data_IF_727684778520
#
_entry.id   IF_727684778520
#
_cell.length_a   1.000
_cell.length_b   1.000
_cell.length_c   1.000
_cell.angle_alpha   90.00
_cell.angle_beta   90.00
_cell.angle_gamma   90.00
#
_symmetry.space_group_name_H-M   'P 1'
#
loop_
_entity.id
_entity.type
_entity.pdbx_description
1 polymer ?
#
# COMPACT_ATOMS: atom_id res chain seq x y z
N UNK A 1 5.35 -20.36 -6.37
CA UNK A 1 4.41 -20.47 -5.01
C UNK A 1 3.49 -21.40 -6.13
N UNK A 2 3.25 -22.79 -5.42
CA UNK A 2 2.09 -23.71 -5.64
C UNK A 2 2.95 -24.53 -6.22
N UNK A 3 4.30 -25.05 -6.00
CA UNK A 3 5.33 -25.63 -6.54
C UNK A 3 6.00 -25.49 -7.94
N UNK A 4 5.46 -24.20 -8.73
CA UNK A 4 5.75 -23.50 -10.46
C UNK A 4 7.24 -23.18 -10.05
N UNK A 5 8.17 -23.77 -10.53
CA UNK A 5 9.40 -23.25 -11.12
C UNK A 5 9.15 -21.65 -11.84
N UNK A 6 9.98 -20.55 -11.38
CA UNK A 6 9.79 -19.23 -12.07
C UNK A 6 11.15 -18.62 -12.04
N UNK A 7 11.15 -17.22 -12.36
CA UNK A 7 11.94 -16.25 -12.32
C UNK A 7 11.31 -15.18 -11.12
N UNK A 8 12.27 -14.78 -10.17
CA UNK A 8 11.93 -13.98 -9.28
C UNK A 8 12.83 -12.61 -9.76
N UNK A 9 11.99 -11.58 -10.37
CA UNK A 9 12.81 -9.94 -10.79
C UNK A 9 12.84 -9.28 -9.41
N UNK A 10 14.34 -9.27 -8.88
CA UNK A 10 14.42 -8.57 -7.66
C UNK A 10 15.32 -7.01 -8.03
N UNK A 11 15.28 -6.16 -7.49
CA UNK A 11 16.65 -4.99 -7.88
C UNK A 11 17.99 -5.79 -7.51
N UNK A 12 19.07 -5.49 -9.08
CA UNK A 12 20.00 -5.85 -8.64
C UNK A 12 20.82 -4.95 -9.45
N UNK A 13 22.39 -5.42 -9.46
CA UNK A 13 23.36 -4.50 -9.41
C UNK A 13 24.06 -4.98 -10.58
N UNK A 14 24.16 -4.32 -11.59
CA UNK A 14 25.12 -4.79 -12.84
C UNK A 14 26.14 -3.53 -13.22
N UNK A 15 27.53 -4.19 -13.35
CA UNK A 15 28.39 -3.35 -12.73
C UNK A 15 28.34 -2.20 -12.12
N UNK A 16 28.01 -1.03 -12.67
CA UNK A 16 27.72 0.47 -11.76
C UNK A 16 26.46 0.34 -11.49
N UNK A 17 25.80 0.37 -12.33
CA UNK A 17 24.23 0.53 -12.24
C UNK A 17 23.22 -0.02 -12.16
N UNK A 18 22.29 0.29 -11.15
CA UNK A 18 21.22 -0.40 -10.59
C UNK A 18 20.68 -1.04 -12.34
N UNK A 19 19.86 -2.26 -11.86
CA UNK A 19 18.73 -2.85 -13.11
C UNK A 19 17.90 -3.10 -12.15
N UNK A 20 16.39 -2.74 -12.63
CA UNK A 20 14.98 -3.17 -11.70
C UNK A 20 14.28 -3.44 -13.11
N UNK A 21 13.64 -4.63 -13.17
CA UNK A 21 12.66 -5.07 -13.87
C UNK A 21 13.33 -5.77 -15.00
N UNK A 22 12.25 -6.27 -15.84
CA UNK A 22 13.03 -7.02 -17.39
C UNK A 22 12.37 -6.27 -18.65
N UNK A 23 12.92 -5.36 -19.40
CA UNK A 23 12.24 -4.99 -20.36
C UNK A 23 12.85 -5.80 -21.71
N UNK A 24 11.43 -6.12 -22.50
CA UNK A 24 11.45 -6.91 -23.80
C UNK A 24 11.03 -6.56 -25.06
N UNK A 25 11.51 -6.43 -26.43
CA UNK A 25 10.79 -5.98 -27.31
C UNK A 25 9.28 -6.64 -27.23
N UNK A 26 8.37 -5.93 -27.97
CA UNK A 26 6.98 -6.22 -28.14
C UNK A 26 6.75 -7.85 -28.57
N UNK A 27 7.24 -7.69 -29.60
CA UNK A 27 7.27 -9.05 -30.50
C UNK A 27 7.64 -10.32 -29.80
N UNK A 28 8.04 -10.29 -28.61
CA UNK A 28 8.53 -11.33 -27.70
C UNK A 28 7.45 -12.00 -27.63
N UNK A 29 6.51 -11.86 -27.46
CA UNK A 29 5.12 -12.13 -26.64
C UNK A 29 4.06 -12.09 -27.62
N UNK A 30 3.33 -13.51 -28.50
CA UNK A 30 2.32 -13.33 -29.20
C UNK A 30 0.80 -12.90 -28.80
N UNK A 31 0.78 -12.55 -27.35
CA UNK A 31 -0.49 -11.95 -26.84
C UNK A 31 -1.01 -10.53 -26.81
N UNK A 32 0.55 -9.95 -27.24
CA UNK A 32 1.01 -8.62 -26.84
C UNK A 32 0.85 -8.03 -28.53
N UNK A 33 1.60 -8.75 -29.05
CA UNK A 33 1.18 -8.08 -31.41
C UNK A 33 -0.25 -8.67 -31.40
N UNK A 34 -1.07 -9.90 -31.14
CA UNK A 34 -2.07 -10.30 -31.74
C UNK A 34 -3.37 -9.42 -30.94
N UNK A 35 -3.04 -8.15 -29.90
CA UNK A 35 -3.90 -7.18 -29.60
C UNK A 35 -3.60 -6.24 -30.35
N UNK A 36 -2.16 -5.76 -30.31
CA UNK A 36 -1.46 -4.76 -31.07
C UNK A 36 -2.62 -4.59 -32.55
N UNK A 37 -1.88 -5.42 -33.31
CA UNK A 37 -2.76 -5.90 -34.71
C UNK A 37 -4.38 -5.92 -34.79
N UNK A 38 -4.82 -6.34 -34.09
CA UNK A 38 -6.43 -5.91 -34.15
C UNK A 38 -6.67 -4.37 -33.44
N UNK A 39 -5.89 -3.84 -32.61
CA UNK A 39 -5.86 -2.03 -32.47
C UNK A 39 -5.70 -1.34 -33.60
N UNK A 40 -4.42 -1.64 -34.56
CA UNK A 40 -4.07 -1.24 -36.06
C UNK A 40 -5.21 -1.13 -36.89
N UNK A 41 -5.95 -2.37 -36.66
CA UNK A 41 -7.26 -2.30 -37.72
C UNK A 41 -8.36 -1.48 -37.26
N UNK A 42 -8.13 -0.78 -36.11
CA UNK A 42 -9.28 0.43 -35.53
C UNK A 42 -8.86 1.42 -35.37
N UNK A 43 -7.82 1.79 -34.91
CA UNK A 43 -7.14 2.92 -35.25
C UNK A 43 -6.12 3.03 -35.83
N UNK A 44 -5.50 4.79 -36.05
CA UNK A 44 -4.08 4.97 -36.32
C UNK A 44 -3.02 4.45 -35.84
N UNK A 45 -1.90 4.16 -36.09
CA UNK A 45 -0.74 3.57 -35.08
C UNK A 45 -0.47 3.99 -34.50
N UNK A 46 -0.23 5.22 -34.73
CA UNK A 46 -0.08 6.28 -33.12
C UNK A 46 -0.87 6.03 -31.85
N UNK A 47 -2.45 6.17 -32.27
CA UNK A 47 -3.44 5.90 -31.12
C UNK A 47 -3.44 4.59 -30.62
N UNK A 48 -3.13 3.36 -31.78
CA UNK A 48 -2.90 1.93 -31.30
C UNK A 48 -2.16 1.67 -30.08
N UNK A 49 -0.74 2.48 -30.21
CA UNK A 49 0.56 2.24 -29.71
C UNK A 49 -0.29 2.85 -28.15
N UNK A 50 -0.58 3.75 -28.15
CA UNK A 50 -1.01 4.49 -26.99
C UNK A 50 -1.76 3.31 -26.12
N UNK A 51 -3.13 2.94 -26.61
CA UNK A 51 -4.01 2.29 -26.32
C UNK A 51 -3.22 1.15 -25.99
N UNK A 52 -2.40 0.47 -26.76
CA UNK A 52 -1.48 -1.07 -26.05
C UNK A 52 -0.59 -0.19 -25.44
N UNK A 53 -0.30 0.90 -25.00
CA UNK A 53 0.90 1.34 -24.03
C UNK A 53 0.27 1.00 -22.72
N UNK A 54 -1.31 1.46 -22.47
CA UNK A 54 -2.12 1.50 -21.41
C UNK A 54 -3.09 0.29 -20.57
N UNK A 55 -2.77 -1.15 -21.85
CA UNK A 55 -3.25 -1.97 -20.89
C UNK A 55 -2.00 -3.00 -20.47
N UNK A 56 -2.78 -3.89 -19.67
CA UNK A 56 -1.60 -4.65 -18.96
C UNK A 56 -2.20 -6.25 -19.07
N UNK A 57 -0.95 -6.79 -19.09
CA UNK A 57 -0.81 -7.88 -20.31
C UNK A 57 -0.28 -9.34 -18.93
N UNK A 58 -0.50 -8.52 -17.65
CA UNK A 58 -0.13 -9.57 -16.30
C UNK A 58 -0.71 -11.02 -16.79
N UNK A 59 -1.94 -10.89 -16.55
CA UNK A 59 -2.80 -12.53 -16.35
C UNK A 59 -2.27 -13.43 -18.08
N UNK A 60 -2.52 -12.80 -18.93
CA UNK A 60 -2.11 -13.25 -20.32
C UNK A 60 -0.65 -13.77 -20.14
N UNK A 61 0.06 -13.07 -19.94
CA UNK A 61 1.68 -13.25 -19.32
C UNK A 61 1.95 -13.97 -18.20
N UNK A 62 1.02 -14.42 -17.59
CA UNK A 62 0.79 -15.63 -16.45
C UNK A 62 1.76 -14.60 -15.20
N UNK A 63 2.03 -13.91 -15.00
CA UNK A 63 2.88 -12.73 -14.35
C UNK A 63 2.44 -12.87 -12.67
N UNK A 64 2.82 -13.28 -11.67
CA UNK A 64 2.15 -13.67 -10.21
C UNK A 64 2.83 -12.67 -9.77
N UNK A 65 2.41 -11.87 -8.84
CA UNK A 65 3.44 -10.77 -8.05
C UNK A 65 3.80 -11.90 -6.61
N UNK A 66 5.15 -11.89 -6.27
CA UNK A 66 5.83 -12.55 -5.31
C UNK A 66 5.54 -11.65 -4.07
N UNK A 67 5.33 -12.74 -3.00
CA UNK A 67 4.97 -12.07 -1.52
C UNK A 67 5.61 -13.11 -0.78
N UNK A 68 6.59 -12.39 0.64
CA UNK A 68 7.06 -13.65 1.67
C UNK A 68 5.81 -14.52 1.62
N UNK A 69 6.04 -15.59 2.26
CA UNK A 69 5.06 -16.40 2.56
C UNK A 69 4.58 -15.88 3.97
N UNK A 70 3.44 -15.86 4.02
CA UNK A 70 3.48 -15.42 5.92
C UNK A 70 2.61 -16.65 6.31
N UNK A 71 3.44 -17.05 7.16
CA UNK A 71 3.60 -18.42 8.31
C UNK A 71 2.41 -17.50 9.47
N UNK A 72 0.68 -17.51 8.80
CA UNK A 72 -0.01 -16.94 9.56
C UNK A 72 -1.23 -17.90 10.27
N UNK A 73 -1.18 -18.38 11.68
CA UNK A 73 -1.89 -19.35 11.87
C UNK A 73 -3.78 -18.59 11.99
N UNK A 74 -3.21 -17.20 11.68
CA UNK A 74 -4.57 -16.75 12.04
C UNK A 74 -5.86 -17.22 11.55
N UNK A 75 -7.25 -17.14 11.92
CA UNK A 75 -8.08 -17.55 11.67
C UNK A 75 -8.81 -16.72 10.57
N UNK A 76 -9.74 -17.31 9.73
CA UNK A 76 -10.41 -16.10 8.73
C UNK A 76 -11.23 -16.08 8.58
N UNK A 77 -12.44 -14.97 9.11
CA UNK A 77 -13.79 -14.79 8.46
C UNK A 77 -14.51 -15.21 7.03
N UNK A 78 -13.25 -14.61 6.29
CA UNK A 78 -13.24 -14.79 4.96
C UNK A 78 -12.77 -13.44 4.37
N UNK A 79 -12.84 -13.01 2.58
CA UNK A 79 -12.23 -11.77 2.51
C UNK A 79 -12.68 -10.65 2.67
N UNK A 80 -11.58 -9.79 2.89
CA UNK A 80 -11.55 -8.27 3.62
C UNK A 80 -13.21 -7.66 2.74
N UNK A 81 -13.30 -6.57 3.87
CA UNK A 81 -14.81 -6.01 3.18
C UNK A 81 -14.44 -4.77 1.91
N UNK A 82 -15.40 -5.08 1.34
CA UNK A 82 -15.17 -4.47 -0.18
C UNK A 82 -15.41 -3.14 -0.10
N UNK A 83 -16.06 -2.33 1.26
CA UNK A 83 -16.43 -1.05 1.12
C UNK A 83 -15.07 0.02 1.61
N UNK A 84 -14.07 -0.60 2.00
CA UNK A 84 -13.10 -0.53 1.74
C UNK A 84 -11.67 -0.19 0.87
N UNK A 85 -11.14 0.59 0.06
CA UNK A 85 -9.88 -0.04 -0.59
C UNK A 85 -8.69 -0.58 0.25
N UNK A 86 -8.31 -1.22 -0.21
CA UNK A 86 -6.84 -2.00 0.31
C UNK A 86 -5.91 -0.69 0.68
N UNK A 87 -5.07 -1.14 1.59
CA UNK A 87 -3.71 0.10 1.03
C UNK A 87 -2.93 -0.14 0.35
N UNK A 88 -2.34 0.74 -0.72
CA UNK A 88 -1.78 0.64 -1.63
C UNK A 88 -1.19 1.64 -2.60
N UNK A 89 -0.24 2.19 -3.21
CA UNK A 89 -0.25 3.52 -4.22
C UNK A 89 0.78 2.70 -4.87
N UNK A 90 1.00 3.63 -6.32
CA UNK A 90 2.19 3.62 -7.30
C UNK A 90 3.56 3.50 -6.97
N UNK A 91 4.24 3.29 -7.35
CA UNK A 91 5.97 3.81 -7.45
C UNK A 91 5.52 4.55 -7.84
N UNK A 92 6.34 6.00 -7.46
CA UNK A 92 6.83 7.48 -8.42
C UNK A 92 7.61 6.97 -9.82
N UNK A 93 8.31 5.87 -10.41
CA UNK A 93 8.63 5.65 -11.33
C UNK A 93 7.49 5.20 -12.07
N UNK A 94 6.29 4.63 -12.00
CA UNK A 94 5.48 4.35 -12.86
C UNK A 94 4.35 5.82 -13.12
N UNK A 95 4.64 6.71 -12.82
CA UNK A 95 3.99 8.15 -13.36
C UNK A 95 5.25 8.66 -13.96
N UNK A 96 4.37 8.74 -15.64
CA UNK A 96 5.64 8.91 -16.76
C UNK A 96 6.02 10.55 -16.11
N UNK A 97 4.46 11.61 -15.90
CA UNK A 97 4.86 12.73 -16.16
C UNK A 97 4.68 13.72 -14.73
N UNK A 98 4.80 12.84 -13.56
CA UNK A 98 4.90 12.92 -12.32
C UNK A 98 5.31 14.17 -11.53
N UNK A 99 6.64 14.94 -12.37
CA UNK A 99 6.77 16.33 -12.07
C UNK A 99 6.25 17.28 -13.04
N UNK A 100 5.69 16.62 -14.11
CA UNK A 100 5.19 18.03 -14.76
C UNK A 100 3.70 18.12 -14.58
N UNK A 101 2.94 16.83 -13.94
CA UNK A 101 2.01 16.83 -13.50
C UNK A 101 1.54 18.02 -12.15
N UNK A 102 2.52 17.27 -11.15
CA UNK A 102 2.00 17.31 -9.90
C UNK A 102 3.29 18.37 -9.28
N UNK A 103 4.38 18.67 -10.27
CA UNK A 103 5.08 19.58 -9.28
C UNK A 103 4.79 20.82 -8.41
N UNK A 104 3.93 21.31 -9.03
CA UNK A 104 3.25 22.57 -8.21
C UNK A 104 2.37 22.14 -7.10
N UNK A 105 1.95 20.66 -6.84
CA UNK A 105 1.00 20.06 -6.15
C UNK A 105 1.87 19.69 -4.50
N UNK A 106 0.86 19.73 -3.47
CA UNK A 106 1.78 20.15 -2.21
C UNK A 106 1.21 18.20 -1.26
N UNK A 107 2.27 17.81 -0.87
CA UNK A 107 2.33 16.72 -0.52
C UNK A 107 2.54 16.70 1.10
N UNK A 108 1.73 15.58 1.86
CA UNK A 108 2.11 15.46 3.23
C UNK A 108 3.24 14.14 2.71
N UNK A 109 4.54 14.23 3.38
CA UNK A 109 5.65 13.47 2.99
C UNK A 109 5.61 12.72 4.18
N UNK A 110 5.70 11.46 4.22
CA UNK A 110 6.11 10.06 5.19
C UNK A 110 6.69 9.52 5.26
N UNK A 111 7.69 8.82 5.91
CA UNK A 111 8.06 7.79 6.53
C UNK A 111 7.71 6.52 5.82
N UNK A 112 7.87 5.57 4.86
CA UNK A 112 6.83 4.14 4.35
C UNK A 112 8.09 3.00 5.61
N UNK A 113 7.13 2.35 6.36
CA UNK A 113 7.38 1.58 7.25
C UNK A 113 7.82 0.13 6.80
N UNK A 114 8.67 -0.65 6.86
CA UNK A 114 8.51 -2.00 6.61
C UNK A 114 7.73 -2.81 7.44
N UNK A 115 6.62 -2.92 7.25
CA UNK A 115 5.78 -3.74 8.37
C UNK A 115 4.47 -4.56 7.35
N UNK A 116 3.63 -5.02 8.05
CA UNK A 116 2.70 -5.48 7.53
C UNK A 116 0.99 -4.92 7.49
N UNK A 117 0.62 -5.04 6.54
CA UNK A 117 -0.35 -3.81 6.45
C UNK A 117 -1.70 -4.65 7.70
N UNK A 118 -2.29 -3.74 8.10
CA UNK A 118 -3.35 -3.69 9.42
C UNK A 118 -4.30 -2.49 9.34
N UNK A 119 -5.57 -3.37 9.25
CA UNK A 119 -7.34 -2.26 9.07
C UNK A 119 -7.69 -2.92 9.94
N UNK A 120 -8.04 -1.82 10.62
CA UNK A 120 -8.94 -1.71 11.90
C UNK A 120 -10.39 -0.82 11.59
N UNK A 121 -11.30 -1.39 11.55
CA UNK A 121 -12.63 -1.00 11.19
C UNK A 121 -13.58 -1.07 12.16
N UNK A 122 -14.81 0.29 12.04
CA UNK A 122 -16.00 0.59 12.55
C UNK A 122 -17.15 0.71 12.22
N UNK A 123 -17.81 -0.08 12.30
CA UNK A 123 -19.23 -0.19 11.14
C UNK A 123 -20.31 0.27 12.09
N UNK A 124 -21.52 1.00 11.71
CA UNK A 124 -22.40 0.28 12.24
C UNK A 124 -23.62 -0.26 11.97
N UNK A 125 -24.62 -0.94 12.91
CA UNK A 125 -25.31 -2.30 12.33
C UNK A 125 -26.44 -1.83 11.59
N UNK A 126 -26.88 -0.44 11.43
CA UNK A 126 -27.93 0.17 10.69
C UNK A 126 -27.10 1.01 9.57
N UNK A 127 -25.90 0.93 8.77
CA UNK A 127 -25.17 1.33 8.22
C UNK A 127 -25.54 0.03 6.77
N UNK A 128 -25.90 0.60 5.78
CA UNK A 128 -26.10 0.28 4.39
C UNK A 128 -24.87 -0.89 4.27
N UNK A 129 -23.88 -0.54 4.76
CA UNK A 129 -22.47 -1.86 4.53
C UNK A 129 -22.24 -2.68 5.60
N UNK A 130 -23.36 -2.65 6.06
CA UNK A 130 -23.03 -4.19 8.04
C UNK A 130 -23.59 -5.19 6.79
N UNK A 131 -24.16 -5.25 6.00
CA UNK A 131 -24.58 -6.64 4.93
C UNK A 131 -23.43 -7.07 4.48
N UNK A 132 -22.32 -6.35 3.93
CA UNK A 132 -21.14 -6.71 3.27
C UNK A 132 -20.01 -7.12 4.06
N UNK A 133 -19.99 -7.59 5.69
CA UNK A 133 -19.37 -7.76 6.40
C UNK A 133 -19.72 -9.50 6.92
N UNK A 134 -18.75 -10.44 6.99
CA UNK A 134 -19.67 -11.76 7.39
C UNK A 134 -19.88 -12.16 8.70
N UNK A 135 -21.16 -12.53 9.05
CA UNK A 135 -21.51 -12.56 10.25
C UNK A 135 -20.37 -12.98 11.11
N UNK A 136 -20.68 -12.76 12.51
CA UNK A 136 -19.60 -13.19 13.35
C UNK A 136 -20.16 -14.77 14.14
N UNK A 137 -19.09 -15.45 14.60
CA UNK A 137 -19.58 -16.57 15.07
C UNK A 137 -20.34 -16.41 16.64
N UNK A 138 -21.06 -16.72 17.27
CA UNK A 138 -22.17 -16.55 18.63
C UNK A 138 -21.39 -16.15 19.61
N UNK A 139 -20.32 -16.73 19.63
CA UNK A 139 -19.28 -16.25 21.10
C UNK A 139 -17.98 -15.46 20.85
N UNK A 140 -18.28 -14.40 19.53
CA UNK A 140 -17.76 -13.42 19.30
C UNK A 140 -18.61 -12.14 18.55
N UNK A 141 -19.96 -12.23 19.09
CA UNK A 141 -20.93 -11.29 19.06
C UNK A 141 -20.59 -10.33 19.53
N UNK A 142 -21.06 -9.04 19.35
CA UNK A 142 -20.07 -7.79 20.11
C UNK A 142 -21.76 -7.32 20.12
N UNK A 143 -22.03 -6.59 21.86
CA UNK A 143 -23.06 -5.65 21.66
C UNK A 143 -23.22 -4.47 21.56
N UNK A 144 -24.13 -3.92 21.17
CA UNK A 144 -24.30 -2.20 21.10
C UNK A 144 -24.76 -2.01 19.65
N UNK A 145 -24.74 -1.22 18.65
CA UNK A 145 -24.89 -0.49 18.02
C UNK A 145 -23.24 -0.48 16.51
N UNK A 146 -22.64 -0.85 17.22
CA UNK A 146 -21.72 -1.25 16.13
C UNK A 146 -20.91 -2.62 16.31
N UNK A 147 -20.15 -2.33 15.20
CA UNK A 147 -19.14 -3.82 15.33
C UNK A 147 -17.80 -3.13 14.59
N UNK A 148 -16.85 -3.66 15.64
CA UNK A 148 -15.43 -3.37 14.87
C UNK A 148 -14.46 -4.63 14.58
N UNK A 149 -13.59 -4.43 13.54
CA UNK A 149 -13.01 -5.33 13.21
C UNK A 149 -11.63 -5.50 12.77
N UNK A 150 -10.78 -6.66 12.64
CA UNK A 150 -9.53 -6.05 12.04
C UNK A 150 -9.16 -7.11 10.93
N UNK A 151 -9.07 -6.50 9.86
CA UNK A 151 -8.23 -6.98 8.44
C UNK A 151 -6.82 -7.05 8.18
N UNK A 152 -6.32 -8.17 7.84
CA UNK A 152 -5.10 -8.09 7.03
C UNK A 152 -4.77 -7.67 5.91
N UNK A 153 -3.95 -7.57 4.83
CA UNK A 153 -3.94 -7.36 3.04
C UNK A 153 -5.38 -7.87 2.52
N UNK A 154 -6.00 -8.79 2.69
CA UNK A 154 -6.92 -9.45 1.94
C UNK A 154 -8.21 -10.16 2.82
N UNK A 155 -7.90 -10.41 3.92
CA UNK A 155 -8.84 -11.47 4.63
C UNK A 155 -9.25 -10.57 6.30
N UNK A 156 -10.44 -10.75 6.03
CA UNK A 156 -10.98 -10.35 7.89
C UNK A 156 -10.63 -11.16 8.96
N UNK A 157 -10.23 -10.69 9.91
CA UNK A 157 -9.29 -11.87 10.77
C UNK A 157 -10.65 -12.10 11.93
N UNK A 158 -10.86 -13.46 11.90
CA UNK A 158 -11.46 -14.05 13.21
C UNK A 158 -10.76 -13.07 14.57
N UNK A 159 -11.37 -12.61 15.38
CA UNK A 159 -11.39 -11.90 16.90
C UNK A 159 -10.36 -12.81 17.50
N UNK A 160 -9.19 -13.44 17.71
CA UNK A 160 -8.54 -14.76 18.37
C UNK A 160 -7.61 -14.09 19.35
N UNK A 161 -7.10 -14.80 20.11
CA UNK A 161 -5.79 -14.53 21.71
C UNK A 161 -4.76 -14.58 20.94
N UNK A 162 -4.26 -15.10 20.08
CA UNK A 162 -3.12 -15.82 19.03
C UNK A 162 -2.92 -15.03 17.94
N UNK A 163 -4.25 -14.57 17.40
CA UNK A 163 -3.69 -13.28 16.58
C UNK A 163 -2.72 -12.32 16.57
N UNK A 164 -1.57 -11.70 16.11
CA UNK A 164 -0.86 -11.01 16.21
C UNK A 164 -1.51 -9.43 15.98
N UNK A 165 -2.57 -9.36 15.05
CA UNK A 165 -2.89 -7.94 15.02
C UNK A 165 -4.02 -7.91 15.81
N UNK A 166 -4.81 -9.23 16.18
CA UNK A 166 -5.87 -8.45 17.50
C UNK A 166 -4.94 -8.21 18.87
N UNK A 167 -4.01 -9.06 19.18
CA UNK A 167 -3.12 -8.62 20.23
C UNK A 167 -2.37 -7.39 20.06
N UNK A 168 -1.79 -6.69 18.97
CA UNK A 168 -1.20 -5.53 18.38
C UNK A 168 -2.38 -4.77 18.79
N UNK A 169 -3.42 -4.68 18.43
CA UNK A 169 -4.70 -3.92 18.83
C UNK A 169 -5.26 -4.09 19.87
N UNK A 170 -5.11 -4.78 21.39
CA UNK A 170 -5.85 -5.04 22.23
C UNK A 170 -4.31 -4.48 23.08
N UNK A 171 -2.99 -4.34 23.13
CA UNK A 171 -2.01 -4.20 23.60
C UNK A 171 -1.42 -2.16 23.18
N UNK A 172 -2.11 -2.21 22.39
CA UNK A 172 -2.43 -0.54 22.05
C UNK A 172 -3.52 -0.34 22.33
N UNK A 173 -4.06 -0.90 22.95
CA UNK A 173 -5.73 -0.39 23.12
C UNK A 173 -6.29 0.12 22.04
N UNK A 174 -5.98 -0.01 20.61
CA UNK A 174 -6.56 0.28 19.58
C UNK A 174 -8.10 -0.17 19.74
N UNK A 175 -8.17 -0.76 19.85
CA UNK A 175 -10.12 -1.13 20.27
C UNK A 175 -10.52 -0.52 21.91
N UNK A 176 -9.35 0.00 22.85
CA UNK A 176 -9.99 0.36 23.93
C UNK A 176 -9.15 2.23 23.88
N UNK A 177 -8.39 2.69 22.82
CA UNK A 177 -7.97 3.80 23.11
C UNK A 177 -8.09 5.12 22.07
N UNK A 178 -9.41 5.62 22.52
CA UNK A 178 -9.55 5.39 24.14
C UNK A 178 -9.46 5.32 25.48
N UNK A 179 -7.78 5.79 25.22
CA UNK A 179 -6.87 5.78 26.54
C UNK A 179 -5.68 4.43 26.63
N UNK A 180 -4.72 5.23 26.72
CA UNK A 180 -3.31 4.65 27.19
C UNK A 180 -2.43 3.62 27.64
N UNK A 181 -1.60 3.17 27.34
CA UNK A 181 -0.15 2.40 27.75
C UNK A 181 1.08 2.52 27.05
N UNK A 182 2.20 1.45 27.87
CA UNK A 182 3.52 1.60 27.48
C UNK A 182 4.01 0.14 28.41
N UNK A 183 5.24 -0.54 27.78
CA UNK A 183 5.88 -0.60 26.44
C UNK A 183 5.88 -2.47 26.60
N UNK A 184 6.40 -3.14 25.06
CA UNK A 184 7.35 -3.78 24.83
C UNK A 184 6.36 -4.82 23.55
N UNK A 185 5.86 -4.17 22.71
CA UNK A 185 4.93 -5.17 21.69
C UNK A 185 5.26 -4.56 20.35
N UNK A 186 4.82 -5.64 19.37
CA UNK A 186 4.08 -5.14 17.96
C UNK A 186 3.67 -3.50 18.29
N UNK A 187 3.66 -2.58 17.23
CA UNK A 187 3.95 -1.31 17.17
C UNK A 187 2.53 -1.27 15.95
N UNK A 188 2.03 -0.12 16.04
CA UNK A 188 0.57 0.30 15.12
C UNK A 188 0.91 1.54 14.74
N UNK A 189 0.86 1.59 14.12
CA UNK A 189 1.30 3.38 12.89
C UNK A 189 0.44 3.58 12.18
N UNK A 190 -0.82 4.76 12.63
CA UNK A 190 -1.04 5.08 11.50
C UNK A 190 -1.07 5.86 10.54
N UNK A 191 -1.39 5.59 9.13
CA UNK A 191 -1.17 6.14 7.87
C UNK A 191 -2.30 7.13 6.84
N UNK A 192 -3.30 6.48 7.00
CA UNK A 192 -5.02 6.62 6.30
C UNK A 192 -5.81 6.10 7.34
N UNK A 193 -6.90 6.76 6.73
CA UNK A 193 -8.31 6.90 7.48
C UNK A 193 -8.97 6.73 6.40
N UNK A 194 -10.47 5.72 6.50
CA UNK A 194 -11.39 5.90 5.35
C UNK A 194 -12.58 6.26 5.58
N UNK A 195 -13.01 7.12 5.35
CA UNK A 195 -14.31 7.51 6.19
C UNK A 195 -15.71 6.34 4.68
N UNK A 196 -16.32 5.28 5.52
CA UNK A 196 -16.57 4.10 5.20
C UNK A 196 -18.14 4.93 4.65
N UNK A 197 -18.99 5.89 5.53
CA UNK A 197 -20.14 6.62 5.21
C UNK A 197 -20.13 7.36 4.03
N UNK A 198 -19.08 8.24 3.76
CA UNK A 198 -18.82 8.95 2.55
C UNK A 198 -17.92 8.02 1.33
N UNK A 199 -17.38 6.84 1.45
CA UNK A 199 -16.62 6.27 0.58
C UNK A 199 -15.72 7.07 0.35
N UNK A 200 -14.81 7.62 0.77
CA UNK A 200 -13.52 8.88 0.63
C UNK A 200 -12.63 8.56 2.10
N UNK A 201 -11.46 8.29 1.15
CA UNK A 201 -10.24 8.96 2.36
C UNK A 201 -9.90 10.10 2.48
N UNK A 202 -9.67 10.22 4.03
CA UNK A 202 -9.65 11.46 4.70
C UNK A 202 -8.40 12.26 4.15
N UNK A 203 -8.30 13.42 4.35
CA UNK A 203 -7.45 14.47 3.86
C UNK A 203 -6.30 14.12 4.83
N UNK A 204 -4.87 14.07 4.56
CA UNK A 204 -3.59 13.38 5.24
C UNK A 204 -3.62 14.19 6.50
N UNK A 205 -4.07 15.34 6.22
CA UNK A 205 -3.56 16.65 7.61
C UNK A 205 -4.61 16.37 9.04
N UNK A 206 -5.55 15.82 8.74
CA UNK A 206 -7.27 15.04 9.07
C UNK A 206 -6.55 13.92 9.98
N UNK A 207 -6.32 13.10 9.22
CA UNK A 207 -5.39 11.48 9.71
C UNK A 207 -4.69 11.83 10.41
N UNK A 208 -3.46 12.52 10.18
CA UNK A 208 -2.36 12.78 11.77
C UNK A 208 -3.14 13.72 12.89
N UNK A 209 -3.89 14.66 12.92
CA UNK A 209 -4.49 15.39 13.93
C UNK A 209 -5.46 14.55 14.19
N UNK A 210 -6.11 13.23 13.77
CA UNK A 210 -6.61 12.47 14.41
C UNK A 210 -6.44 11.51 15.34
N UNK A 211 -5.04 11.20 15.04
CA UNK A 211 -4.10 10.15 15.48
C UNK A 211 -3.58 10.79 17.14
N UNK A 212 -3.10 12.00 16.66
CA UNK A 212 -2.65 12.77 17.67
C UNK A 212 -3.87 13.03 18.86
N UNK A 213 -4.97 12.87 18.25
CA UNK A 213 -6.25 13.74 19.65
C UNK A 213 -6.22 11.87 19.93
N UNK A 214 -6.45 11.09 19.26
CA UNK A 214 -6.28 9.67 20.00
C UNK A 214 -5.48 9.30 20.61
N UNK A 215 -4.21 9.83 20.83
CA UNK A 215 -2.84 9.30 21.32
C UNK A 215 -2.43 8.06 20.49
N UNK A 216 -3.02 7.72 18.99
CA UNK A 216 -2.11 6.60 18.63
C UNK A 216 -1.03 7.18 17.40
N UNK A 217 -0.13 6.16 17.61
CA UNK A 217 1.11 6.29 17.04
C UNK A 217 0.56 6.50 15.35
N UNK A 218 1.60 7.77 14.69
CA UNK A 218 1.71 7.66 13.83
C UNK A 218 2.71 7.41 12.96
N UNK A 219 2.71 7.04 11.09
CA UNK A 219 4.47 6.78 10.91
C UNK A 219 4.70 8.22 10.60
N UNK A 220 6.11 8.59 10.85
CA UNK A 220 7.13 9.71 10.67
C UNK A 220 6.36 10.80 9.37
N UNK A 221 5.85 11.71 10.47
CA UNK A 221 6.12 12.83 8.91
C UNK A 221 6.94 13.56 8.73
N UNK A 222 7.71 13.50 7.63
CA UNK A 222 8.65 14.66 7.00
C UNK A 222 8.62 15.95 6.99
N UNK A 223 7.51 15.99 5.93
CA UNK A 223 6.74 17.14 5.48
C UNK A 223 5.25 16.95 5.64
N UNK A 224 4.74 17.99 5.47
CA UNK A 224 3.19 18.29 6.15
C UNK A 224 2.57 18.88 4.23
N UNK A 225 3.14 20.29 3.64
CA UNK A 225 2.43 20.75 2.81
C UNK A 225 3.66 21.19 1.91
N UNK A 226 4.42 20.48 1.55
CA UNK A 226 5.72 20.48 0.81
C UNK A 226 5.27 20.49 -0.86
N UNK A 227 5.77 21.24 -1.59
CA UNK A 227 5.46 21.14 -2.94
C UNK A 227 6.66 20.13 -3.08
N UNK A 228 6.03 19.42 -4.67
CA UNK A 228 6.91 18.59 -4.82
C UNK A 228 8.19 19.03 -5.73
N UNK A 229 8.10 19.87 -6.59
CA UNK A 229 9.45 20.93 -6.85
C UNK A 229 10.29 21.39 -6.10
N UNK A 230 10.26 21.62 -4.52
CA UNK A 230 10.53 22.07 -3.60
C UNK A 230 11.26 20.96 -2.84
N UNK A 231 10.68 19.77 -3.07
CA UNK A 231 11.55 18.61 -2.47
C UNK A 231 12.23 18.01 -3.61
N UNK A 232 11.97 17.76 -4.81
CA UNK A 232 12.83 17.56 -5.63
C UNK A 232 12.62 17.77 -6.99
N UNK A 233 14.11 17.93 -7.51
CA UNK A 233 13.77 18.42 -9.55
C UNK A 233 13.16 17.15 -10.21
N UNK A 234 13.58 16.18 -10.14
CA UNK A 234 13.47 14.61 -11.02
C UNK A 234 13.28 13.41 -10.10
N UNK A 235 12.73 12.19 -10.89
CA UNK A 235 12.83 10.92 -10.24
C UNK A 235 14.52 10.21 -9.44
N UNK A 236 15.37 11.31 -9.82
CA UNK A 236 16.86 11.06 -9.60
C UNK A 236 16.94 10.82 -8.28
N UNK A 237 16.73 12.80 -8.49
CA UNK A 237 16.77 13.50 -6.87
C UNK A 237 15.74 12.95 -5.39
N UNK A 238 14.81 12.39 -6.26
CA UNK A 238 13.54 11.88 -5.45
C UNK A 238 14.25 10.31 -5.02
N UNK A 239 14.51 9.66 -5.59
CA UNK A 239 15.62 8.22 -5.29
C UNK A 239 16.64 8.91 -4.10
N UNK A 240 17.56 9.63 -4.31
CA UNK A 240 18.26 9.99 -3.31
C UNK A 240 17.66 10.25 -2.17
N UNK A 241 17.03 11.22 -2.10
CA UNK A 241 16.19 11.74 -0.63
C UNK A 241 15.05 10.89 -0.17
N UNK A 242 14.70 9.50 -1.13
CA UNK A 242 14.37 8.08 -0.03
C UNK A 242 14.70 7.58 0.50
N UNK A 243 16.61 7.60 0.60
CA UNK A 243 17.17 7.08 0.94
C UNK A 243 17.66 7.75 2.81
N UNK A 244 18.11 7.06 3.77
CA UNK A 244 18.52 7.54 5.03
C UNK A 244 17.94 6.55 6.09
N UNK A 245 18.38 6.66 7.11
CA UNK A 245 18.01 5.89 8.40
C UNK A 245 16.75 6.22 8.98
N UNK A 246 16.09 5.38 8.98
CA UNK A 246 14.59 5.13 9.63
C UNK A 246 14.19 5.18 10.88
N UNK A 247 13.10 5.69 11.73
CA UNK A 247 12.87 5.63 13.06
C UNK A 247 13.45 4.42 13.82
N UNK A 248 13.09 3.13 13.10
CA UNK A 248 13.44 1.83 13.95
C UNK A 248 15.19 1.76 14.16
N UNK A 249 15.97 2.98 13.48
CA UNK A 249 17.58 2.81 13.54
C UNK A 249 18.52 1.99 12.48
N UNK A 250 17.46 1.63 11.24
CA UNK A 250 18.09 1.08 10.20
C UNK A 250 17.40 1.90 9.03
N UNK A 251 18.42 1.16 7.30
CA UNK A 251 17.91 2.06 6.73
C UNK A 251 15.77 1.73 6.47
N UNK A 252 15.96 3.27 6.11
CA UNK A 252 14.08 3.17 5.76
C UNK A 252 13.84 2.42 4.53
N UNK A 253 12.50 1.94 4.34
CA UNK A 253 12.31 1.24 3.19
C UNK A 253 11.73 2.74 2.05
N UNK A 254 11.52 3.78 2.28
CA UNK A 254 11.50 4.62 1.50
C UNK A 254 11.10 6.08 2.02
N UNK A 255 9.87 6.24 1.21
CA UNK A 255 8.96 7.44 1.46
C UNK A 255 7.70 7.31 0.62
N UNK A 256 6.47 7.99 1.26
CA UNK A 256 5.23 8.10 0.52
C UNK A 256 4.11 9.47 0.79
N UNK A 257 4.00 9.89 -0.70
CA UNK A 257 3.80 11.16 -0.71
C UNK A 257 2.38 11.35 -0.68
N UNK A 258 1.69 11.85 -0.09
CA UNK A 258 0.24 11.70 0.04
C UNK A 258 -0.46 13.18 -0.84
N UNK A 259 -0.99 13.61 -1.55
CA UNK A 259 -1.33 15.23 -2.11
C UNK A 259 -2.67 15.86 -0.48
N UNK A 260 -2.33 16.42 -0.51
CA UNK A 260 -2.94 17.47 0.43
C UNK A 260 -4.26 17.86 -0.04
N UNK A 261 -4.67 18.40 -1.01
CA UNK A 261 -5.67 18.75 -1.47
C UNK A 261 -6.15 18.17 -3.05
N UNK A 262 -5.41 16.93 -3.55
CA UNK A 262 -6.64 16.17 -4.29
C UNK A 262 -5.90 14.25 -3.82
N UNK A 263 -6.56 13.69 -4.95
CA UNK A 263 -6.65 12.03 -5.08
C UNK A 263 -4.93 11.54 -4.97
N UNK A 264 -4.24 12.07 -5.43
CA UNK A 264 -2.51 11.78 -5.53
C UNK A 264 -1.96 11.51 -5.12
N UNK A 265 -1.95 9.75 -4.68
CA UNK A 265 -0.64 9.63 -3.74
C UNK A 265 0.38 8.40 -4.76
N UNK A 266 1.28 8.57 -4.02
CA UNK A 266 2.56 7.62 -4.56
C UNK A 266 3.55 7.25 -3.48
N UNK A 267 4.53 6.20 -3.59
CA UNK A 267 6.11 6.06 -2.80
C UNK A 267 7.63 6.36 -3.61
N UNK A 268 8.26 6.36 -3.15
CA UNK A 268 9.70 6.31 -3.55
C UNK A 268 10.15 5.52 -2.89
N UNK A 269 10.92 4.41 -3.03
CA UNK A 269 11.54 3.26 -2.36
C UNK A 269 13.15 3.18 -2.66
N UNK A 270 13.56 2.95 -1.38
CA UNK A 270 15.19 3.36 -1.42
C UNK A 270 15.59 2.02 -2.55
N UNK A 271 16.45 2.11 -3.14
CA UNK A 271 17.23 1.50 -4.20
C UNK A 271 18.07 0.83 -2.88
N UNK A 272 19.04 1.43 -2.24
CA UNK A 272 20.11 0.83 -1.05
C UNK A 272 19.01 -0.49 -0.73
N UNK A 273 18.20 0.05 0.23
CA UNK A 273 16.81 -0.74 1.17
C UNK A 273 16.77 -1.88 -0.04
N UNK A 274 16.22 -1.93 -0.99
CA UNK A 274 15.87 -2.98 -2.08
C UNK A 274 16.92 -3.85 -2.60
N UNK A 275 18.24 -3.45 -2.62
CA UNK A 275 19.21 -4.07 -2.84
C UNK A 275 19.79 -5.19 -1.43
N UNK A 276 19.25 -4.41 -0.33
CA UNK A 276 19.81 -5.15 0.95
C UNK A 276 18.39 -6.62 1.20
N UNK A 277 17.02 -5.71 0.66
CA UNK A 277 16.25 -6.97 1.18
C UNK A 277 16.28 -8.01 0.10
N UNK A 278 16.76 -7.72 -1.32
CA UNK A 278 16.17 -8.78 -2.17
C UNK A 278 17.57 -9.52 -2.32
N UNK A 279 18.03 -9.44 -1.70
CA UNK A 279 19.86 -10.10 -1.80
C UNK A 279 19.21 -11.55 -1.07
N UNK A 280 18.74 -11.83 -0.18
CA UNK A 280 17.76 -13.16 0.74
C UNK A 280 16.90 -13.91 0.26
N UNK A 281 16.40 -13.49 -1.11
CA UNK A 281 14.48 -14.00 -1.38
C UNK A 281 14.92 -15.05 -2.11
#
# INVERSE_FOLDING_TARGET
MDDEKGYLVCTTMRGRHISQGLVFPLDTFSETTSVFDVLKNEYPEDEATRILMAMSFEKELGVKKWEMPQNNPESVLGPAPIFFPQPGCSRAQNIADLFEDHGESRFQITEKLDGIPMTVYCIGKESQWYNAVPALPPHLEQDGPKRVGICARREDLVGDDNSWHWITARRQGILDKIVTLAPGEHHFYGFDIYDIDRQKWMEPTRVSNICKKLRMDHVPIIGKHVKLFSFATDIDDLLAKAEGEGMLGQNREGLVFKQVDGPTIFKIISNPWLLQTGKGQ
#
